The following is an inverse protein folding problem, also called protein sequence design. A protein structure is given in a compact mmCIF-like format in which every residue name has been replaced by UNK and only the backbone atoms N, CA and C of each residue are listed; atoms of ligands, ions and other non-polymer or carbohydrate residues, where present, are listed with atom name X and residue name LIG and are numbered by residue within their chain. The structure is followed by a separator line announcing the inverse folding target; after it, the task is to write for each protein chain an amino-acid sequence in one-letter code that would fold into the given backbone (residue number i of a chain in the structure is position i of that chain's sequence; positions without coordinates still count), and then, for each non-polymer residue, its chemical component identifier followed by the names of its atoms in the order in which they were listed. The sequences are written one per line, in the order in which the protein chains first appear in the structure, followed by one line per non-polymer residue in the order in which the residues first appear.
data_IF_609026800811
#
_entry.id   IF_609026800811
#
_cell.length_a   1.000
_cell.length_b   1.000
_cell.length_c   1.000
_cell.angle_alpha   90.00
_cell.angle_beta   90.00
_cell.angle_gamma   90.00
#
_symmetry.space_group_name_H-M   'P 1'
#
loop_
_entity.id
_entity.type
_entity.pdbx_description
1 polymer ?
#
# COMPACT_ATOMS: atom_id res chain seq x y z
N UNK A 1 -15.52 15.01 -8.85
CA UNK A 1 -15.19 14.83 -7.46
C UNK A 1 -16.79 14.35 -6.60
N UNK A 2 -16.81 15.58 -6.40
CA UNK A 2 -18.31 15.72 -5.57
C UNK A 2 -19.44 14.74 -5.67
N UNK A 3 -19.68 14.62 -7.45
CA UNK A 3 -20.72 13.94 -8.27
C UNK A 3 -20.55 11.93 -7.65
N UNK A 4 -19.01 11.45 -7.99
CA UNK A 4 -18.38 10.05 -7.97
C UNK A 4 -18.79 10.11 -5.83
N UNK A 5 -18.93 10.83 -5.42
CA UNK A 5 -19.02 10.41 -4.40
C UNK A 5 -20.62 10.45 -3.31
N UNK A 6 -20.91 11.06 -4.15
CA UNK A 6 -22.68 11.01 -4.29
C UNK A 6 -23.36 9.34 -4.60
N UNK A 7 -22.58 9.38 -6.27
CA UNK A 7 -22.99 8.00 -6.64
C UNK A 7 -22.60 6.81 -6.10
N UNK A 8 -21.23 6.65 -5.10
CA UNK A 8 -21.28 6.03 -3.89
C UNK A 8 -22.51 5.30 -2.94
N UNK A 9 -22.44 6.73 -2.50
CA UNK A 9 -23.19 6.97 -1.21
C UNK A 9 -24.53 6.75 -1.33
N UNK A 10 -25.24 6.69 -2.41
CA UNK A 10 -26.46 6.82 -2.69
C UNK A 10 -26.62 4.56 -3.00
N UNK A 11 -25.23 4.75 -3.74
CA UNK A 11 -25.56 2.90 -4.10
C UNK A 11 -25.01 2.30 -2.56
N UNK A 12 -24.76 2.48 -1.93
CA UNK A 12 -24.23 2.02 -0.23
C UNK A 12 -25.68 2.17 0.61
N UNK A 13 -26.38 3.43 0.31
CA UNK A 13 -27.59 2.96 0.95
C UNK A 13 -28.56 2.13 0.09
N UNK A 14 -28.27 1.67 -1.07
CA UNK A 14 -29.66 1.08 -1.88
C UNK A 14 -29.02 -0.66 -1.73
N UNK A 15 -28.21 -0.97 -0.53
CA UNK A 15 -27.54 -2.44 -0.90
C UNK A 15 -27.31 -2.85 0.72
N UNK A 16 -28.25 -3.99 1.10
CA UNK A 16 -27.72 -4.36 2.63
C UNK A 16 -26.75 -4.82 3.01
N UNK A 17 -25.72 -5.46 2.03
CA UNK A 17 -24.45 -6.36 2.35
C UNK A 17 -23.72 -5.67 1.45
N UNK A 18 -22.18 -5.38 1.98
CA UNK A 18 -21.27 -4.24 1.62
C UNK A 18 -19.89 -5.40 1.86
N UNK A 19 -18.83 -5.49 1.07
CA UNK A 19 -18.31 -6.58 0.76
C UNK A 19 -16.82 -5.21 0.45
N UNK A 20 -15.53 -5.14 1.02
CA UNK A 20 -14.87 -4.16 0.55
C UNK A 20 -13.19 -5.42 0.96
N UNK A 21 -13.11 -4.72 -0.55
CA UNK A 21 -11.55 -5.63 -0.84
C UNK A 21 -10.43 -4.70 -0.99
N UNK A 22 -9.11 -4.84 -1.09
CA UNK A 22 -7.97 -4.36 -1.28
C UNK A 22 -7.31 -5.21 -2.16
N UNK A 23 -5.56 -5.08 -2.27
CA UNK A 23 -4.66 -5.58 -2.90
C UNK A 23 -3.98 -6.63 -2.42
N UNK A 24 -3.61 -7.71 -3.12
CA UNK A 24 -2.81 -8.69 -2.81
C UNK A 24 -1.07 -7.83 -2.30
N UNK A 25 -0.46 -8.66 -1.00
CA UNK A 25 0.59 -8.48 -0.18
C UNK A 25 0.21 -6.90 -0.26
N UNK A 26 -0.30 -6.44 1.12
CA UNK A 26 -1.29 -5.45 1.88
C UNK A 26 -0.33 -4.49 2.08
N UNK A 27 -0.65 -3.31 2.14
CA UNK A 27 0.20 -2.26 3.20
C UNK A 27 -0.40 -1.39 4.10
N UNK A 28 0.16 -0.32 4.80
CA UNK A 28 -1.35 0.37 5.73
C UNK A 28 -2.32 0.78 5.02
N UNK A 29 -1.73 1.52 3.75
CA UNK A 29 -2.94 2.16 2.91
C UNK A 29 -4.04 1.40 2.73
N UNK A 30 -3.90 0.28 2.01
CA UNK A 30 -4.71 -1.15 1.82
C UNK A 30 -5.78 -1.75 3.14
N UNK A 31 -5.22 -1.44 4.19
CA UNK A 31 -5.77 -1.86 5.45
C UNK A 31 -6.13 -0.61 5.91
N UNK A 32 -5.89 0.56 5.94
CA UNK A 32 -6.75 1.91 6.29
C UNK A 32 -7.58 2.62 5.57
N UNK A 33 -7.61 2.38 4.13
CA UNK A 33 -8.75 2.51 3.04
C UNK A 33 -9.76 1.82 3.69
N UNK A 34 -10.08 0.42 3.38
CA UNK A 34 -10.96 -1.19 3.39
C UNK A 34 -11.21 -0.63 4.92
N UNK A 35 -10.49 -0.54 5.71
CA UNK A 35 -11.31 -1.01 7.38
C UNK A 35 -11.50 -0.12 7.84
N UNK A 36 -11.17 1.77 7.80
CA UNK A 36 -11.28 3.03 7.99
C UNK A 36 -13.19 3.06 7.07
N UNK A 37 -13.23 2.55 5.68
CA UNK A 37 -13.96 2.71 4.95
C UNK A 37 -15.18 1.56 5.97
N UNK A 38 -14.87 0.64 6.22
CA UNK A 38 -15.92 -0.39 7.03
C UNK A 38 -16.22 0.30 8.49
N UNK A 39 -15.50 0.80 9.18
CA UNK A 39 -15.65 1.11 9.96
C UNK A 39 -16.24 2.75 10.15
N UNK A 40 -16.68 3.87 8.99
CA UNK A 40 -17.13 4.58 8.66
C UNK A 40 -19.28 3.64 9.03
N UNK A 41 -18.70 2.87 7.49
CA UNK A 41 -20.20 2.17 7.25
C UNK A 41 -21.00 1.27 8.08
N UNK A 42 -20.22 0.78 8.90
CA UNK A 42 -21.10 0.10 10.35
C UNK A 42 -21.43 1.32 11.50
N UNK A 43 -21.26 2.07 11.26
CA UNK A 43 -20.94 2.94 12.50
C UNK A 43 -22.54 4.01 11.93
N UNK A 44 -22.38 4.41 10.61
CA UNK A 44 -23.41 5.18 9.85
C UNK A 44 -24.79 4.48 9.30
N UNK A 45 -24.56 2.96 9.26
CA UNK A 45 -26.14 1.64 9.14
C UNK A 45 -25.45 0.72 9.88
N UNK A 46 -25.96 0.85 10.80
CA UNK A 46 -25.89 -0.55 12.02
C UNK A 46 -26.63 -1.36 11.79
N UNK A 47 -27.60 -1.41 10.56
CA UNK A 47 -28.69 -2.30 9.91
C UNK A 47 -27.79 -3.64 8.78
N UNK A 48 -26.68 -3.01 8.31
CA UNK A 48 -26.17 -3.56 7.39
C UNK A 48 -25.03 -4.27 7.19
N UNK A 49 -24.79 -5.29 6.80
CA UNK A 49 -23.48 -6.32 7.12
C UNK A 49 -22.69 -5.69 6.03
N UNK A 50 -21.72 -5.18 6.46
CA UNK A 50 -19.99 -4.81 6.31
C UNK A 50 -19.51 -5.79 6.78
N UNK A 51 -18.55 -5.92 5.77
CA UNK A 51 -17.41 -7.08 5.68
C UNK A 51 -16.16 -6.61 5.02
N UNK A 52 -14.74 -6.66 5.65
CA UNK A 52 -13.75 -6.49 4.99
C UNK A 52 -12.47 -8.19 4.52
N UNK A 53 -12.69 -7.96 3.50
CA UNK A 53 -12.34 -9.38 3.06
C UNK A 53 -10.54 -9.62 1.89
N UNK A 54 -10.10 -10.56 2.41
CA UNK A 54 -8.82 -10.57 1.65
C UNK A 54 -7.71 -11.57 2.97
N UNK A 55 -6.83 -11.86 1.88
CA UNK A 55 -5.66 -12.59 3.02
C UNK A 55 -5.05 -11.94 3.89
N UNK A 56 -4.94 -12.40 5.20
CA UNK A 56 -4.10 -11.55 6.48
C UNK A 56 -2.80 -11.13 5.94
N UNK A 57 -2.60 -10.04 6.37
CA UNK A 57 -0.49 -9.88 6.27
C UNK A 57 -0.79 -9.32 8.10
N UNK A 58 0.51 -10.97 8.78
CA UNK A 58 0.49 -10.82 9.79
C UNK A 58 1.46 -9.87 10.44
N UNK A 59 2.14 -8.99 9.85
CA UNK A 59 2.46 -7.55 10.53
C UNK A 59 1.77 -6.44 10.54
N UNK A 60 0.48 -6.72 10.31
CA UNK A 60 -0.57 -5.44 9.70
C UNK A 60 -1.75 -6.04 10.35
N UNK A 61 -1.73 -7.32 11.24
CA UNK A 61 -3.25 -8.00 12.14
C UNK A 61 -3.58 -6.77 13.28
N UNK A 62 -2.40 -5.93 13.54
CA UNK A 62 -2.94 -5.14 14.52
C UNK A 62 -3.79 -3.88 14.39
N UNK A 63 -3.78 -3.85 13.25
CA UNK A 63 -5.04 -2.65 12.27
C UNK A 63 -6.52 -3.16 12.32
N UNK A 64 -6.52 -4.35 11.91
CA UNK A 64 -7.73 -5.09 11.51
C UNK A 64 -7.82 -6.47 11.57
N UNK A 65 -8.38 -7.13 11.88
CA UNK A 65 -8.81 -8.53 10.66
C UNK A 65 -9.36 -8.78 10.24
N UNK A 66 -9.38 -9.49 8.95
CA UNK A 66 -10.30 -9.67 7.87
C UNK A 66 -11.54 -10.57 8.32
N UNK A 67 -12.99 -10.85 7.71
CA UNK A 67 -13.83 -11.39 7.45
C UNK A 67 -13.53 -12.45 6.70
N UNK A 68 -14.04 -13.69 7.52
CA UNK A 68 -13.97 -14.63 6.53
C UNK A 68 -15.68 -14.85 6.36
N UNK A 69 -16.29 -15.05 4.81
CA UNK A 69 -17.16 -15.28 4.93
C UNK A 69 -17.44 -16.23 3.47
N UNK A 70 -18.71 -16.93 3.22
CA UNK A 70 -19.06 -17.45 2.38
C UNK A 70 -19.50 -17.38 1.29
N UNK A 71 -19.58 -17.82 0.12
CA UNK A 71 -19.77 -16.96 -1.48
C UNK A 71 -21.14 -16.35 -1.54
N UNK A 72 -22.15 -16.84 -0.98
CA UNK A 72 -23.54 -16.67 -0.76
C UNK A 72 -23.65 -15.31 0.04
N UNK A 73 -22.47 -15.11 0.51
CA UNK A 73 -22.39 -13.00 0.88
C UNK A 73 -22.37 -12.33 0.08
N UNK A 74 -22.07 -12.80 -1.30
CA UNK A 74 -21.53 -11.89 -2.38
C UNK A 74 -22.80 -11.82 -3.15
N UNK A 75 -23.85 -12.54 -3.13
CA UNK A 75 -25.12 -12.79 -3.98
C UNK A 75 -25.91 -11.20 -3.12
N UNK A 76 -26.33 -10.39 -4.63
CA UNK A 76 -26.79 -9.38 -4.51
C UNK A 76 -26.10 -7.91 -3.68
N UNK A 77 -24.81 -8.24 -2.80
CA UNK A 77 -24.11 -7.81 -2.18
C UNK A 77 -23.21 -6.43 -3.47
N UNK A 78 -22.85 -5.62 -2.41
CA UNK A 78 -22.32 -4.17 -3.13
C UNK A 78 -20.87 -4.85 -2.80
N UNK A 79 -19.69 -4.60 -3.87
CA UNK A 79 -18.37 -4.52 -3.96
C UNK A 79 -17.76 -3.35 -3.46
N UNK A 80 -16.77 -3.20 -2.87
CA UNK A 80 -16.06 -1.59 -3.08
C UNK A 80 -14.84 -2.12 -2.79
N UNK A 81 -13.81 -1.78 -4.10
CA UNK A 81 -12.68 -2.06 -4.11
C UNK A 81 -11.49 -1.19 -3.81
N UNK A 82 -11.00 -1.06 -2.81
CA UNK A 82 -10.03 0.02 -2.13
C UNK A 82 -8.53 -0.20 -2.82
N UNK A 83 -7.78 0.96 -2.74
CA UNK A 83 -6.26 0.75 -3.58
C UNK A 83 -5.65 -0.35 -4.13
N UNK A 84 -6.54 -0.24 -5.41
CA UNK A 84 -6.15 -1.41 -6.21
C UNK A 84 -6.06 -1.17 -7.28
N UNK A 85 -4.77 -1.05 -8.17
CA UNK A 85 -4.62 -0.54 -9.77
C UNK A 85 -5.43 -0.94 -10.55
N UNK A 86 -5.30 -2.37 -10.80
CA UNK A 86 -5.96 -3.49 -11.67
C UNK A 86 -6.32 -4.66 -10.82
N UNK A 87 -6.89 -5.42 -11.77
CA UNK A 87 -8.43 -6.48 -11.38
C UNK A 87 -7.32 -7.43 -10.85
N UNK A 88 -5.93 -8.16 -11.58
CA UNK A 88 -5.45 -9.02 -11.43
C UNK A 88 -4.77 -8.91 -9.80
N UNK A 89 -4.52 -7.81 -8.97
CA UNK A 89 -4.24 -7.22 -7.60
C UNK A 89 -5.08 -7.66 -7.01
N UNK A 90 -6.77 -7.66 -6.81
CA UNK A 90 -7.20 -7.70 -6.12
C UNK A 90 -7.25 -9.21 -5.09
N UNK A 91 -6.90 -9.05 -3.89
CA UNK A 91 -6.55 -10.13 -2.95
C UNK A 91 -7.55 -11.13 -3.02
N UNK A 92 -8.90 -11.15 -3.08
CA UNK A 92 -9.90 -11.54 -3.31
C UNK A 92 -10.88 -12.09 -4.43
N UNK A 93 -10.69 -12.70 -5.38
CA UNK A 93 -11.31 -12.89 -6.59
C UNK A 93 -12.78 -12.96 -6.54
N UNK A 94 -13.47 -13.13 -5.39
CA UNK A 94 -14.72 -13.44 -5.34
C UNK A 94 -15.44 -11.64 -5.82
N UNK A 95 -15.15 -11.02 -5.86
CA UNK A 95 -15.50 -9.37 -6.21
C UNK A 95 -16.08 -9.83 -7.00
N UNK A 96 -15.82 -10.74 -8.26
CA UNK A 96 -17.18 -10.09 -9.71
C UNK A 96 -18.23 -10.73 -9.41
N UNK A 97 -18.82 -11.74 -8.03
CA UNK A 97 -19.29 -12.39 -7.74
C UNK A 97 -20.76 -11.56 -7.78
N UNK A 98 -20.66 -10.11 -6.83
CA UNK A 98 -21.21 -9.14 -6.54
C UNK A 98 -21.96 -8.35 -7.61
N UNK A 99 -22.84 -7.77 -7.36
CA UNK A 99 -24.13 -7.67 -8.11
C UNK A 99 -23.68 -5.75 -8.71
N UNK A 100 -23.00 -5.51 -8.16
CA UNK A 100 -22.72 -3.59 -8.24
C UNK A 100 -20.94 -3.69 -7.93
N UNK A 101 -20.05 -2.90 -8.42
CA UNK A 101 -18.72 -3.26 -7.90
C UNK A 101 -18.48 -1.57 -8.49
N UNK A 102 -17.35 -1.24 -7.39
CA UNK A 102 -17.25 0.39 -7.06
C UNK A 102 -15.68 0.54 -6.86
N UNK A 103 -15.02 1.21 -7.48
CA UNK A 103 -13.52 0.91 -7.51
C UNK A 103 -13.18 2.58 -6.71
N UNK A 104 -12.54 2.62 -5.56
CA UNK A 104 -11.71 3.56 -4.99
C UNK A 104 -9.99 3.87 -4.58
N UNK A 105 -9.51 4.48 -5.68
CA UNK A 105 -8.04 4.37 -5.90
C UNK A 105 -7.37 5.79 -5.66
N UNK A 106 -6.16 5.34 -5.85
CA UNK A 106 -5.56 7.22 -5.95
C UNK A 106 -4.22 6.91 -6.95
N UNK A 107 -4.06 5.24 -7.67
CA UNK A 107 -3.20 4.71 -8.32
C UNK A 107 -2.72 5.41 -9.88
N UNK A 108 -2.43 5.45 -10.91
CA UNK A 108 -2.87 5.81 -12.19
C UNK A 108 -3.76 4.65 -12.37
N UNK A 109 -5.36 4.96 -13.47
CA UNK A 109 -6.05 4.00 -13.82
C UNK A 109 -5.91 3.39 -15.06
N UNK A 110 -4.80 2.62 -15.33
CA UNK A 110 -4.46 1.93 -16.57
C UNK A 110 -5.54 0.70 -16.77
N UNK A 111 -5.79 0.02 -15.37
CA UNK A 111 -6.77 -1.08 -15.75
C UNK A 111 -8.54 -0.40 -15.32
N UNK A 112 -8.88 0.02 -16.45
CA UNK A 112 -10.60 0.38 -15.65
C UNK A 112 -11.62 -0.46 -15.53
N UNK A 113 -12.30 -0.46 -14.48
CA UNK A 113 -12.94 -1.91 -13.97
C UNK A 113 -13.57 -1.21 -13.18
N UNK A 114 -14.88 -1.62 -13.01
CA UNK A 114 -15.98 -1.03 -11.59
C UNK A 114 -17.30 -0.50 -12.31
N UNK A 115 -18.26 -0.59 -11.74
CA UNK A 115 -19.30 0.56 -12.69
C UNK A 115 -19.34 1.60 -12.00
N UNK A 116 -18.73 2.18 -10.84
CA UNK A 116 -18.54 3.47 -10.30
C UNK A 116 -16.84 3.37 -9.78
N UNK A 117 -16.34 4.74 -10.57
CA UNK A 117 -14.89 4.78 -10.42
C UNK A 117 -14.91 6.27 -9.86
N UNK A 118 -14.22 6.45 -8.65
CA UNK A 118 -13.69 7.16 -8.40
C UNK A 118 -11.73 7.13 -7.86
N UNK A 119 -11.02 7.54 -9.15
CA UNK A 119 -9.97 7.38 -9.23
C UNK A 119 -9.40 8.77 -8.66
N UNK A 120 -8.08 9.30 -7.65
CA UNK A 120 -7.48 10.91 -7.67
C UNK A 120 -6.16 10.44 -7.50
N UNK A 121 -5.10 10.51 -8.57
CA UNK A 121 -3.93 10.45 -8.86
C UNK A 121 -2.93 11.33 -7.68
N UNK A 122 -3.73 12.71 -7.22
CA UNK A 122 -3.22 13.81 -6.58
C UNK A 122 -3.70 13.71 -5.18
N UNK A 123 -4.21 12.70 -4.74
CA UNK A 123 -4.18 11.94 -3.21
C UNK A 123 -2.79 11.54 -3.01
N UNK A 124 -2.72 11.37 -1.51
CA UNK A 124 -1.51 11.30 -1.09
C UNK A 124 -1.57 9.66 -0.67
N UNK A 125 -3.01 9.21 -0.56
CA UNK A 125 -3.14 7.68 -0.52
C UNK A 125 -5.02 7.44 -0.67
N UNK A 126 -5.31 6.19 -0.70
CA UNK A 126 -6.21 5.87 -0.74
C UNK A 126 -7.15 6.28 0.00
N UNK A 127 -6.92 5.81 1.53
CA UNK A 127 -7.09 6.09 2.87
C UNK A 127 -7.50 7.92 3.49
N UNK A 128 -6.50 9.24 2.54
CA UNK A 128 -7.37 9.86 2.30
C UNK A 128 -8.32 10.32 1.79
N UNK A 129 -8.79 9.84 0.44
CA UNK A 129 -10.08 9.71 -0.53
C UNK A 129 -10.89 8.93 1.20
N UNK A 130 -10.96 8.17 1.73
CA UNK A 130 -11.86 8.34 2.40
C UNK A 130 -11.91 8.40 3.05
N UNK A 131 -11.45 9.33 4.09
CA UNK A 131 -11.54 10.66 4.95
C UNK A 131 -12.28 11.47 4.06
N UNK A 132 -12.17 12.12 2.78
CA UNK A 132 -12.63 12.90 1.64
C UNK A 132 -14.39 12.41 1.89
N UNK A 133 -14.26 11.11 1.71
CA UNK A 133 -15.61 10.79 1.57
C UNK A 133 -16.92 11.23 2.55
N UNK A 134 -15.95 10.79 3.82
CA UNK A 134 -16.25 11.10 5.35
C UNK A 134 -16.48 12.42 5.25
N UNK A 135 -15.91 13.41 4.75
CA UNK A 135 -15.97 15.16 5.25
C UNK A 135 -17.42 15.40 4.37
N UNK A 136 -17.58 14.75 2.84
CA UNK A 136 -18.60 15.17 2.20
C UNK A 136 -19.81 14.71 2.20
N UNK A 137 -19.82 13.33 3.60
CA UNK A 137 -21.38 12.45 3.57
C UNK A 137 -21.69 12.59 5.13
N UNK A 138 -20.71 13.80 5.92
CA UNK A 138 -21.10 13.77 7.13
C UNK A 138 -22.59 14.56 7.30
N UNK A 139 -22.72 15.40 6.66
CA UNK A 139 -24.08 16.14 6.89
C UNK A 139 -25.22 15.02 6.40
N UNK A 140 -24.72 14.19 5.86
CA UNK A 140 -25.82 13.07 5.21
C UNK A 140 -26.29 11.38 6.00
N UNK A 141 -25.48 11.49 7.10
CA UNK A 141 -25.55 10.31 8.48
C UNK A 141 -24.29 9.84 8.17
N UNK A 142 -23.13 10.27 7.93
CA UNK A 142 -21.95 9.14 7.80
C UNK A 142 -21.23 9.89 9.49
N UNK A 143 -20.90 8.73 9.94
CA UNK A 143 -20.21 8.88 11.09
C UNK A 143 -18.91 8.15 11.26
N UNK A 144 -18.24 9.13 12.01
CA UNK A 144 -16.51 9.11 12.43
C UNK A 144 -16.38 8.30 13.24
N UNK A 145 -15.81 7.01 13.50
CA UNK A 145 -15.84 6.35 14.84
C UNK A 145 -14.00 6.88 14.92
N UNK A 146 -13.41 6.59 16.24
CA UNK A 146 -12.20 6.62 16.93
C UNK A 146 -11.24 5.41 15.96
N UNK A 147 -11.95 4.31 15.37
CA UNK A 147 -11.10 3.32 15.26
C UNK A 147 -11.33 3.54 13.74
N UNK A 148 -12.00 3.86 13.24
CA UNK A 148 -12.59 4.63 11.38
C UNK A 148 -10.70 5.91 11.25
N UNK A 149 -10.63 6.23 12.38
CA UNK A 149 -9.90 7.73 12.21
C UNK A 149 -8.49 7.08 12.63
N UNK A 150 -8.22 5.95 13.58
CA UNK A 150 -6.69 5.50 13.56
C UNK A 150 -6.42 4.66 12.33
N UNK A 151 -7.72 3.65 12.05
CA UNK A 151 -7.26 3.33 10.35
C UNK A 151 -6.78 3.84 9.32
N UNK A 152 -7.78 5.17 8.87
CA UNK A 152 -7.53 5.87 7.74
C UNK A 152 -6.03 6.97 8.25
N UNK A 153 -6.15 7.40 9.50
CA UNK A 153 -4.43 8.20 10.04
C UNK A 153 -3.39 7.09 9.33
N UNK A 154 -3.28 5.53 9.69
CA UNK A 154 -2.40 4.67 9.51
C UNK A 154 -2.01 4.31 7.96
N UNK A 155 -3.05 4.60 6.85
CA UNK A 155 -3.05 4.49 5.96
C UNK A 155 -1.81 5.58 5.13
N UNK A 156 -2.54 7.26 5.74
CA UNK A 156 -1.98 7.85 5.46
C UNK A 156 -0.69 8.26 5.64
N UNK A 157 -0.40 7.63 7.06
CA UNK A 157 1.36 7.43 7.57
C UNK A 157 1.95 6.64 6.91
N UNK A 158 1.29 5.60 6.15
CA UNK A 158 2.21 4.56 5.27
C UNK A 158 2.52 5.21 3.39
N UNK A 159 1.50 5.38 3.18
CA UNK A 159 1.97 5.98 1.61
C UNK A 159 2.82 7.02 1.52
N UNK A 160 2.60 8.23 2.77
CA UNK A 160 3.33 9.22 2.35
C UNK A 160 5.13 9.16 3.29
N UNK A 161 5.23 7.67 3.59
CA UNK A 161 6.56 7.51 4.32
C UNK A 161 6.68 8.49 5.40
N UNK A 162 5.59 8.51 6.44
CA UNK A 162 5.44 9.70 7.89
C UNK A 162 6.06 10.92 7.27
N UNK A 163 4.91 11.02 6.11
CA UNK A 163 4.81 12.82 5.34
C UNK A 163 6.02 12.91 4.90
N UNK A 164 7.03 12.00 4.68
CA UNK A 164 8.39 12.70 3.97
C UNK A 164 8.01 12.51 2.46
N UNK A 165 7.23 11.27 2.12
CA UNK A 165 7.01 11.82 0.30
C UNK A 165 6.41 12.85 -0.81
N UNK A 166 6.61 13.03 -1.95
CA UNK A 166 6.24 14.24 -2.60
C UNK A 166 4.91 14.09 -2.61
N UNK A 167 4.08 13.01 -2.62
CA UNK A 167 2.69 13.06 -2.22
C UNK A 167 2.07 13.99 -0.95
N UNK A 168 2.47 14.07 0.06
CA UNK A 168 2.47 14.86 1.53
C UNK A 168 2.46 16.61 0.97
N UNK A 169 1.06 16.67 1.38
CA UNK A 169 0.59 18.10 0.91
C UNK A 169 0.25 18.61 2.30
N UNK A 170 -0.12 20.51 2.03
CA UNK A 170 -0.90 20.43 3.33
C UNK A 170 -2.46 19.87 3.52
N UNK A 171 -3.07 19.81 2.77
CA UNK A 171 -4.37 18.98 2.58
C UNK A 171 -4.14 17.41 3.32
N UNK A 172 -2.91 17.01 3.20
CA UNK A 172 -2.61 15.44 4.29
C UNK A 172 -2.22 15.69 5.21
N UNK A 173 -1.70 17.15 5.44
CA UNK A 173 -1.61 17.09 7.17
C UNK A 173 -2.41 17.69 8.07
N UNK A 174 -3.31 18.16 7.02
CA UNK A 174 -4.75 19.02 7.72
C UNK A 174 -5.74 17.73 7.97
N UNK A 175 -5.86 16.61 7.18
CA UNK A 175 -6.21 16.00 7.90
C UNK A 175 -5.56 14.72 8.65
N UNK A 176 -4.55 14.93 9.00
CA UNK A 176 -3.97 13.84 9.55
C UNK A 176 -4.05 14.72 11.04
N UNK A 177 -4.32 16.09 11.09
CA UNK A 177 -4.40 16.54 12.68
C UNK A 177 -5.71 16.67 12.90
N UNK A 178 -6.78 17.10 11.92
CA UNK A 178 -8.27 16.33 12.26
C UNK A 178 -8.78 14.87 12.79
N UNK A 179 -7.59 14.37 11.28
CA UNK A 179 -8.10 12.38 12.52
C UNK A 179 -7.43 12.58 13.81
N UNK A 180 -6.25 13.01 14.27
CA UNK A 180 -5.80 12.93 15.51
C UNK A 180 -6.28 13.18 17.02
N UNK A 181 -7.77 14.22 16.49
CA UNK A 181 -8.52 14.78 17.38
C UNK A 181 -9.82 13.60 18.01
N UNK A 182 -10.14 12.29 17.02
CA UNK A 182 -10.76 11.35 17.47
C UNK A 182 -10.13 10.45 18.80
N UNK A 183 -8.92 11.20 19.01
CA UNK A 183 -8.26 10.39 20.54
C UNK A 183 -7.86 9.03 20.53
N UNK A 184 -7.02 8.83 19.04
CA UNK A 184 -6.76 7.30 19.36
C UNK A 184 -4.78 7.38 19.96
N UNK A 185 -4.50 6.71 20.16
CA UNK A 185 -3.08 6.53 20.55
C UNK A 185 -1.81 6.72 19.16
N UNK A 186 -1.53 7.84 18.44
CA UNK A 186 -1.04 7.75 17.23
C UNK A 186 0.40 7.09 17.15
N UNK A 187 1.30 7.46 18.65
CA UNK A 187 3.05 7.06 19.05
C UNK A 187 2.11 5.25 19.25
N UNK A 188 1.23 4.54 20.08
CA UNK A 188 1.19 3.19 19.43
C UNK A 188 1.00 2.94 18.54
N UNK A 189 0.63 3.72 17.20
CA UNK A 189 -0.01 2.94 16.15
C UNK A 189 1.31 2.85 15.43
N UNK A 190 2.39 4.76 15.25
CA UNK A 190 4.06 4.12 14.83
C UNK A 190 4.65 3.21 15.48
N UNK A 191 4.21 2.61 16.84
CA UNK A 191 5.01 1.63 17.53
C UNK A 191 4.50 0.40 16.57
N UNK A 192 3.36 -0.17 16.44
CA UNK A 192 2.79 -1.12 15.78
C UNK A 192 3.38 -0.79 14.24
N UNK A 193 3.19 0.20 13.05
CA UNK A 193 3.87 0.48 11.70
C UNK A 193 5.33 -0.56 11.88
N UNK A 194 5.95 0.23 12.71
CA UNK A 194 7.47 0.53 12.51
C UNK A 194 7.91 -0.27 13.42
N UNK A 195 7.59 -1.41 14.44
CA UNK A 195 8.51 -2.58 14.93
C UNK A 195 8.97 -3.28 14.45
N UNK A 196 10.67 -3.19 14.54
CA UNK A 196 11.44 -3.75 13.85
C UNK A 196 11.49 -5.17 14.75
N UNK A 197 11.94 -6.25 14.21
CA UNK A 197 12.17 -7.56 14.91
C UNK A 197 13.46 -7.81 15.19
N UNK A 198 14.02 -7.85 16.26
CA UNK A 198 15.44 -7.87 16.19
C UNK A 198 16.69 -8.65 15.11
N UNK A 199 16.45 -10.26 15.08
CA UNK A 199 17.05 -10.53 13.70
C UNK A 199 16.87 -9.65 12.63
N UNK A 200 16.12 -9.15 11.80
CA UNK A 200 15.84 -8.16 11.23
C UNK A 200 16.67 -6.67 11.10
N UNK A 201 17.07 -6.23 12.73
CA UNK A 201 17.26 -4.78 12.81
C UNK A 201 19.41 -5.60 12.67
N UNK A 202 19.48 -6.65 13.10
CA UNK A 202 20.76 -7.19 12.34
C UNK A 202 21.58 -7.70 11.55
N UNK A 203 19.94 -7.54 10.67
CA UNK A 203 20.46 -8.01 9.19
C UNK A 203 20.33 -6.45 8.47
N UNK A 204 19.62 -5.85 9.16
CA UNK A 204 20.15 -4.07 9.16
C UNK A 204 21.36 -3.51 9.09
N UNK A 205 21.79 -3.96 10.17
CA UNK A 205 22.82 -3.16 10.05
C UNK A 205 24.33 -3.90 9.28
N UNK A 206 24.04 -5.45 8.41
CA UNK A 206 24.56 -5.99 7.88
C UNK A 206 24.73 -5.46 6.27
N UNK A 207 23.75 -4.97 6.03
CA UNK A 207 23.26 -4.07 4.83
C UNK A 207 23.85 -2.93 4.86
N UNK A 208 23.89 -2.31 5.98
CA UNK A 208 24.48 -0.86 6.19
C UNK A 208 26.15 -1.10 5.75
N UNK A 209 26.73 -2.60 6.40
CA UNK A 209 28.07 -2.43 6.17
C UNK A 209 28.37 -3.06 4.64
N UNK A 210 28.05 -3.59 4.26
CA UNK A 210 28.18 -4.09 3.03
C UNK A 210 27.21 -3.79 1.67
N UNK A 211 26.81 -2.97 1.89
CA UNK A 211 26.20 -2.37 0.21
C UNK A 211 27.37 -1.69 -0.90
N UNK A 212 26.71 -1.80 -1.73
CA UNK A 212 27.80 -1.46 -2.95
C UNK A 212 27.36 0.05 -3.41
N UNK A 213 28.21 0.88 -3.93
CA UNK A 213 28.26 2.49 -4.24
C UNK A 213 28.92 2.13 -5.38
N UNK A 214 28.41 2.95 -6.40
CA UNK A 214 29.26 3.49 -8.11
C UNK A 214 29.33 4.50 -7.75
N UNK A 215 30.05 5.30 -8.79
CA UNK A 215 31.17 6.38 -8.68
C UNK A 215 29.44 7.33 -9.27
N UNK A 216 28.83 6.86 -9.84
CA UNK A 216 27.04 7.32 -10.62
C UNK A 216 25.99 7.61 -9.25
N UNK A 217 26.43 7.11 -7.64
CA UNK A 217 25.80 6.80 -6.86
C UNK A 217 24.73 6.21 -6.94
N UNK A 218 24.62 5.08 -7.76
CA UNK A 218 23.89 3.97 -7.62
C UNK A 218 24.26 2.90 -6.58
N UNK A 219 23.44 2.62 -5.67
CA UNK A 219 23.80 1.65 -4.49
C UNK A 219 23.45 0.53 -5.20
N UNK A 220 23.68 -0.97 -4.79
CA UNK A 220 23.09 -2.53 -4.83
C UNK A 220 22.95 -2.88 -3.03
N UNK A 221 22.67 -4.21 -2.86
CA UNK A 221 22.55 -4.93 -2.63
C UNK A 221 21.55 -6.77 -3.05
N UNK A 222 22.80 -7.08 -2.20
CA UNK A 222 22.60 -8.72 -2.38
C UNK A 222 22.09 -9.37 -1.39
N UNK A 223 21.16 -9.79 -1.40
CA UNK A 223 20.19 -10.45 0.24
C UNK A 223 20.18 -12.17 -0.38
N UNK A 224 21.19 -12.74 -0.04
CA UNK A 224 21.05 -14.81 -0.93
C UNK A 224 19.95 -15.52 0.55
N UNK A 225 19.50 -16.56 -0.35
CA UNK A 225 18.66 -17.31 0.76
C UNK A 225 19.78 -17.79 2.27
N UNK A 226 20.88 -18.02 1.80
CA UNK A 226 21.92 -18.31 2.92
C UNK A 226 22.10 -17.35 3.91
N UNK A 227 21.89 -16.08 3.46
CA UNK A 227 22.13 -14.38 4.47
C UNK A 227 20.90 -14.60 5.08
N UNK A 228 19.09 -14.78 4.34
CA UNK A 228 17.93 -15.27 4.92
C UNK A 228 18.02 -15.67 5.98
N UNK A 229 18.71 -17.24 6.00
CA UNK A 229 18.67 -18.58 6.76
C UNK A 229 19.83 -17.62 8.36
N UNK A 230 20.77 -17.32 7.92
CA UNK A 230 21.79 -17.02 8.78
C UNK A 230 20.90 -15.63 10.12
N UNK A 231 20.46 -15.04 9.11
CA UNK A 231 19.86 -13.70 10.21
C UNK A 231 18.50 -14.08 10.85
N UNK A 232 18.25 -15.63 10.16
CA UNK A 232 16.60 -15.96 10.63
C UNK A 232 15.23 -14.82 9.96
N UNK A 233 15.63 -14.07 8.95
CA UNK A 233 15.00 -13.53 8.42
C UNK A 233 13.96 -13.79 6.92
N UNK A 234 12.90 -14.06 6.31
CA UNK A 234 11.93 -13.99 5.25
C UNK A 234 12.58 -13.35 4.45
N UNK A 235 12.51 -13.36 3.25
CA UNK A 235 12.48 -12.54 1.90
C UNK A 235 11.60 -11.22 1.97
N UNK A 236 10.10 -11.56 2.03
CA UNK A 236 9.36 -10.29 3.07
C UNK A 236 9.75 -9.17 3.71
N UNK A 237 10.48 -9.54 4.60
CA UNK A 237 11.28 -8.93 5.53
C UNK A 237 12.19 -8.44 5.76
N UNK A 238 13.12 -8.68 4.71
CA UNK A 238 14.14 -8.36 4.11
C UNK A 238 13.89 -7.54 2.75
N UNK A 239 12.85 -7.78 2.15
CA UNK A 239 12.40 -6.73 1.26
C UNK A 239 12.38 -5.19 1.30
N UNK A 240 11.38 -5.36 2.80
CA UNK A 240 11.16 -3.85 3.57
C UNK A 240 12.50 -2.94 4.04
N UNK A 241 13.52 -3.75 4.14
CA UNK A 241 15.06 -2.74 4.15
C UNK A 241 15.07 -1.97 3.09
N UNK A 242 15.04 -2.24 1.99
CA UNK A 242 15.14 -1.26 1.03
C UNK A 242 14.77 0.43 1.34
N UNK A 243 14.08 0.91 1.98
CA UNK A 243 14.39 2.39 2.22
C UNK A 243 15.66 2.65 3.38
N UNK A 244 16.41 1.60 3.78
CA UNK A 244 17.60 2.32 4.68
C UNK A 244 18.71 3.18 3.91
N UNK A 245 18.61 2.87 2.52
CA UNK A 245 20.09 3.42 1.54
C UNK A 245 19.52 4.80 1.40
N UNK A 246 18.55 5.09 1.25
CA UNK A 246 17.26 6.32 1.05
C UNK A 246 17.77 7.94 1.56
N UNK A 247 18.35 7.61 3.25
CA UNK A 247 19.15 8.73 3.52
C UNK A 247 20.56 9.05 3.67
N UNK A 248 20.93 8.37 2.99
CA UNK A 248 22.88 8.23 2.74
C UNK A 248 22.63 9.45 1.52
N UNK A 249 24.10 10.23 1.73
CA UNK A 249 24.33 11.10 1.13
C UNK A 249 25.32 10.53 -0.24
N UNK A 250 25.02 10.97 -1.29
CA UNK A 250 25.79 10.32 -2.21
C UNK A 250 24.78 9.55 -3.55
N UNK A 251 23.86 8.88 -2.50
CA UNK A 251 23.13 7.57 -2.83
C UNK A 251 22.03 8.46 -4.03
N UNK A 252 21.90 8.07 -5.01
CA UNK A 252 20.74 8.71 -5.94
C UNK A 252 19.72 8.18 -6.35
N UNK A 253 20.14 6.58 -6.52
CA UNK A 253 18.82 5.38 -6.92
C UNK A 253 19.76 4.22 -6.07
N UNK A 254 18.98 3.22 -5.69
CA UNK A 254 19.66 1.59 -5.61
C UNK A 254 18.76 0.56 -5.67
N UNK A 255 19.19 -0.59 -5.34
CA UNK A 255 18.55 -1.72 -6.19
C UNK A 255 19.12 -3.11 -4.58
N UNK A 256 17.95 -3.46 -4.46
CA UNK A 256 18.07 -4.72 -3.13
C UNK A 256 17.34 -5.92 -4.25
N UNK A 257 18.43 -7.17 -3.99
CA UNK A 257 18.33 -8.33 -4.54
C UNK A 257 17.97 -9.27 -3.90
N UNK A 258 16.89 -10.03 -3.40
CA UNK A 258 16.14 -10.77 -2.56
C UNK A 258 15.91 -11.91 -2.92
N UNK A 259 16.66 -13.08 -2.63
CA UNK A 259 16.67 -14.17 -3.08
C UNK A 259 15.17 -14.84 -2.60
N UNK A 260 14.40 -15.54 -3.32
CA UNK A 260 13.07 -15.85 -3.29
C UNK A 260 13.29 -17.49 -3.94
N UNK A 261 12.25 -18.55 -3.47
CA UNK A 261 12.00 -19.65 -4.05
C UNK A 261 12.38 -20.14 -5.54
N UNK A 262 11.73 -19.03 -6.42
CA UNK A 262 11.70 -18.97 -8.03
C UNK A 262 11.97 -17.99 -8.53
N UNK A 263 12.80 -17.21 -8.21
CA UNK A 263 12.71 -15.76 -8.55
C UNK A 263 13.64 -15.14 -7.62
N UNK A 264 14.74 -14.27 -8.06
CA UNK A 264 15.58 -12.80 -7.31
C UNK A 264 14.45 -11.51 -7.41
N UNK A 265 13.93 -11.41 -6.19
CA UNK A 265 12.90 -10.10 -5.94
C UNK A 265 13.58 -8.92 -6.18
N UNK A 266 13.21 -8.43 -7.33
CA UNK A 266 14.29 -6.71 -7.42
C UNK A 266 13.84 -5.33 -6.92
N UNK A 267 13.42 -4.67 -6.01
CA UNK A 267 13.34 -3.73 -5.09
C UNK A 267 14.16 -2.20 -5.77
N UNK A 268 13.71 -1.47 -6.54
CA UNK A 268 14.16 -0.71 -6.78
C UNK A 268 13.62 0.76 -6.58
N UNK A 269 14.36 1.81 -5.95
CA UNK A 269 14.49 3.31 -5.57
C UNK A 269 15.03 4.53 -6.21
N UNK A 270 14.60 5.85 -5.84
CA UNK A 270 15.28 6.67 -6.18
C UNK A 270 14.75 7.84 -5.55
N UNK A 271 15.80 9.14 -5.91
CA UNK A 271 15.87 10.11 -5.62
C UNK A 271 15.23 11.04 -6.39
N UNK A 272 15.19 11.02 -7.94
CA UNK A 272 14.98 11.87 -9.30
C UNK A 272 14.84 10.84 -10.19
N UNK A 273 15.79 9.88 -10.68
CA UNK A 273 15.54 9.54 -12.19
C UNK A 273 14.39 8.69 -11.64
N UNK A 274 14.04 8.42 -12.55
CA UNK A 274 12.50 7.40 -13.20
C UNK A 274 13.36 6.18 -13.70
N UNK A 275 12.67 4.94 -12.52
CA UNK A 275 13.26 3.92 -12.66
C UNK A 275 12.12 3.03 -12.80
N UNK A 276 11.07 3.08 -12.96
CA UNK A 276 10.03 1.89 -13.38
C UNK A 276 9.73 1.34 -14.74
N UNK A 277 10.91 2.48 -15.72
CA UNK A 277 10.62 2.17 -16.82
C UNK A 277 11.78 0.82 -16.93
N UNK A 278 12.65 0.89 -15.73
CA UNK A 278 13.95 -0.09 -15.90
C UNK A 278 13.30 -0.76 -15.25
N UNK A 279 12.12 -1.43 -14.34
CA UNK A 279 11.46 -2.40 -13.55
C UNK A 279 10.60 -3.18 -14.95
N UNK A 280 10.16 -2.22 -15.44
CA UNK A 280 9.41 -3.20 -16.80
C UNK A 280 10.15 -3.93 -17.64
N UNK A 281 11.50 -3.28 -18.31
CA UNK A 281 12.12 -4.47 -18.62
C UNK A 281 12.31 -5.99 -17.72
N UNK A 282 12.40 -6.00 -16.47
CA UNK A 282 12.34 -6.99 -15.81
C UNK A 282 11.41 -7.71 -15.40
N UNK A 283 9.86 -7.68 -16.27
CA UNK A 283 8.79 -7.73 -15.61
C UNK A 283 8.21 -7.33 -14.45
N UNK A 284 8.27 -6.44 -13.95
CA UNK A 284 8.11 -5.32 -12.82
C UNK A 284 7.72 -4.14 -13.27
N UNK A 285 7.36 -3.12 -12.56
CA UNK A 285 6.58 -1.73 -12.54
C UNK A 285 6.60 -1.11 -10.96
N UNK A 286 5.85 -0.06 -11.39
CA UNK A 286 5.69 0.66 -10.01
C UNK A 286 5.66 2.01 -10.06
N UNK A 287 5.76 2.81 -9.44
CA UNK A 287 5.81 4.64 -9.46
C UNK A 287 7.37 4.63 -9.82
N UNK A 288 7.35 5.72 -10.57
CA UNK A 288 8.51 6.49 -10.85
C UNK A 288 9.71 6.21 -10.31
N UNK A 289 9.57 6.76 -8.74
CA UNK A 289 10.42 6.72 -7.83
C UNK A 289 10.85 5.24 -6.71
N UNK A 290 9.80 4.62 -7.08
CA UNK A 290 9.51 3.21 -6.26
C UNK A 290 9.20 1.97 -7.38
N UNK A 291 9.83 0.70 -7.31
CA UNK A 291 9.24 0.00 -8.39
C UNK A 291 9.52 -1.25 -8.00
N UNK A 292 9.04 -2.20 -8.13
CA UNK A 292 9.90 -3.81 -8.05
C UNK A 292 9.83 -4.44 -9.48
N UNK A 293 10.71 -5.41 -9.50
CA UNK A 293 10.87 -6.62 -10.84
C UNK A 293 11.18 -7.52 -10.45
N UNK A 294 11.62 -8.66 -11.33
CA UNK A 294 12.04 -10.01 -10.77
C UNK A 294 12.92 -10.58 -11.67
N UNK A 295 14.30 -11.13 -11.90
CA UNK A 295 15.10 -11.77 -12.19
C UNK A 295 14.74 -13.10 -12.05
N UNK A 296 15.76 -14.01 -12.80
CA UNK A 296 16.09 -15.34 -12.62
C UNK A 296 16.88 -16.06 -12.75
N UNK A 297 17.81 -15.32 -12.64
CA UNK A 297 19.52 -15.82 -12.84
C UNK A 297 20.28 -14.53 -11.56
N UNK A 298 21.34 -15.26 -11.22
CA UNK A 298 22.55 -13.99 -10.58
C UNK A 298 22.73 -13.31 -11.43
N UNK A 299 23.08 -13.80 -12.95
CA UNK A 299 24.02 -13.40 -13.93
C UNK A 299 23.03 -11.76 -14.54
N UNK A 300 22.17 -11.81 -14.15
CA UNK A 300 21.14 -10.77 -14.50
C UNK A 300 21.16 -9.21 -13.62
N UNK A 301 22.38 -9.54 -12.45
CA UNK A 301 21.99 -8.05 -11.64
C UNK A 301 23.13 -7.44 -12.17
N UNK A 302 23.99 -7.78 -12.94
CA UNK A 302 24.72 -6.48 -13.39
C UNK A 302 24.41 -5.81 -14.76
N UNK A 303 23.41 -6.28 -15.42
CA UNK A 303 22.52 -5.65 -16.71
C UNK A 303 21.46 -4.85 -15.64
N UNK A 304 20.61 -5.28 -14.86
CA UNK A 304 20.03 -4.27 -14.07
C UNK A 304 20.44 -3.12 -13.28
N UNK A 305 21.54 -2.91 -12.93
CA UNK A 305 22.38 -2.18 -11.99
C UNK A 305 22.74 -1.31 -13.70
N UNK A 306 23.20 -2.18 -14.82
CA UNK A 306 23.54 -0.82 -15.67
C UNK A 306 22.50 0.05 -16.13
N UNK A 307 21.22 -0.47 -16.40
CA UNK A 307 20.03 0.02 -16.64
C UNK A 307 19.67 0.98 -15.53
N UNK A 308 19.85 0.65 -14.59
CA UNK A 308 19.78 1.63 -13.36
C UNK A 308 20.75 2.97 -13.28
N UNK A 309 21.70 2.90 -13.76
CA UNK A 309 23.12 3.40 -13.94
C UNK A 309 22.39 4.86 -15.09
N UNK A 310 22.25 4.28 -16.29
CA UNK A 310 21.67 4.50 -17.35
C UNK A 310 20.93 5.40 -17.33
N UNK A 311 19.47 5.21 -16.22
CA UNK A 311 18.62 6.14 -16.17
C UNK A 311 18.78 7.25 -15.41
N UNK A 312 20.20 7.44 -14.32
CA UNK A 312 20.87 8.10 -13.50
C UNK A 312 21.64 8.92 -14.58
N UNK A 313 21.49 8.58 -15.42
CA UNK A 313 22.88 9.87 -16.54
C UNK A 313 22.17 10.61 -17.07
N UNK A 314 20.51 10.38 -17.45
CA UNK A 314 19.53 10.75 -18.77
C UNK A 314 18.76 11.57 -17.89
#
# INVERSE_FOLDING_TARGET
MKEKVWQILEAIKQFDTIIIHRHVRPDPDAYGSQGGLAEILKASFPEKNIYTVGKEEESLNFLRRMDHIPDEAYENALIIVCDTANQERICDQRYNLGKKLIKIDHHPNEDVYGDILWVDTTASSCSEMIYEFYLMGKEHGLVMTKEAARLIYAGIVGDTGRFLFPSTNPKTFKYASELIEYGFSFTELYDGLYRTKLNVAHLSGYVLQNFKVSESGVASMIISKDLLKEYNVSPSEASQLVGILGNIEGIVAWAFFVEEDDQIRVRLRSKGPVINEVAKKYKGGGHPLAAGASIYSWDEVDNVLADLEAACRG
#
